data_IF_811939226800
#
_entry.id   IF_811939226800
#
_cell.length_a   1.000
_cell.length_b   1.000
_cell.length_c   1.000
_cell.angle_alpha   90.00
_cell.angle_beta   90.00
_cell.angle_gamma   90.00
#
_symmetry.space_group_name_H-M   'P 1'
#
loop_
_entity.id
_entity.type
_entity.pdbx_description
1 polymer ?
#
# COMPACT_ATOMS: atom_id res chain seq x y z
N UNK A 1 -21.34 19.10 11.98
CA UNK A 1 -20.96 18.34 10.76
C UNK A 1 -19.51 17.55 10.34
N UNK A 2 -18.78 18.29 11.28
CA UNK A 2 -17.51 17.91 10.89
C UNK A 2 -17.05 16.62 11.45
N UNK A 3 -17.76 15.85 12.08
CA UNK A 3 -17.23 14.51 13.00
C UNK A 3 -18.17 13.34 12.17
N UNK A 4 -19.24 13.67 11.53
CA UNK A 4 -19.62 13.07 10.55
C UNK A 4 -18.57 12.58 9.51
N UNK A 5 -17.54 13.35 8.92
CA UNK A 5 -16.98 13.55 7.99
C UNK A 5 -15.83 12.49 7.90
N UNK A 6 -15.18 12.50 10.22
CA UNK A 6 -13.93 11.99 10.25
C UNK A 6 -14.48 10.39 9.83
N UNK A 7 -15.73 10.33 10.82
CA UNK A 7 -16.00 8.57 10.54
C UNK A 7 -16.09 7.89 9.14
N UNK A 8 -17.01 8.48 8.34
CA UNK A 8 -17.31 8.48 6.99
C UNK A 8 -15.19 7.95 6.07
N UNK A 9 -14.60 8.80 6.99
CA UNK A 9 -13.56 8.93 5.83
C UNK A 9 -11.89 7.80 6.66
N UNK A 10 -12.91 7.26 7.80
CA UNK A 10 -11.47 6.88 8.68
C UNK A 10 -11.68 5.55 8.21
N UNK A 11 -12.86 4.72 7.33
CA UNK A 11 -12.94 3.41 6.99
C UNK A 11 -12.25 3.12 5.47
N UNK A 12 -12.02 4.07 4.35
CA UNK A 12 -11.47 3.85 3.39
C UNK A 12 -10.30 4.24 3.83
N UNK A 13 -9.67 4.85 4.53
CA UNK A 13 -8.22 5.25 4.74
C UNK A 13 -7.50 4.08 5.52
N UNK A 14 -8.41 3.46 6.59
CA UNK A 14 -8.13 2.26 7.22
C UNK A 14 -7.30 0.92 6.14
N UNK A 15 -8.88 1.04 5.27
CA UNK A 15 -8.80 -0.40 3.85
C UNK A 15 -7.74 -0.13 3.45
N UNK A 16 -6.73 1.69 3.02
CA UNK A 16 -5.74 1.31 2.33
C UNK A 16 -4.54 0.93 3.15
N UNK A 17 -4.52 1.74 4.22
CA UNK A 17 -3.30 0.99 5.16
C UNK A 17 -2.86 -0.59 5.07
N UNK A 18 -4.28 -1.27 5.63
CA UNK A 18 -4.34 -2.42 5.76
C UNK A 18 -4.26 -3.27 4.35
N UNK A 19 -4.89 -2.31 3.12
CA UNK A 19 -4.19 -3.36 2.00
C UNK A 19 -2.95 -3.42 1.39
N UNK A 20 -1.82 -1.84 1.63
CA UNK A 20 -0.84 -1.63 1.46
C UNK A 20 0.26 -2.59 2.40
N UNK A 21 -0.11 -2.10 3.60
CA UNK A 21 0.44 -3.58 4.66
C UNK A 21 0.43 -4.93 4.18
N UNK A 22 -0.62 -5.59 4.22
CA UNK A 22 -1.20 -6.65 3.87
C UNK A 22 -0.32 -7.46 2.66
N UNK A 23 -0.17 -5.93 1.70
CA UNK A 23 0.50 -7.25 0.33
C UNK A 23 2.19 -7.03 1.28
N UNK A 24 2.63 -6.21 1.74
CA UNK A 24 3.87 -6.26 2.15
C UNK A 24 4.26 -7.82 3.20
N UNK A 25 3.08 -7.78 4.01
CA UNK A 25 3.33 -8.80 4.57
C UNK A 25 3.09 -10.21 3.87
N UNK A 26 2.23 -10.37 3.24
CA UNK A 26 2.10 -11.70 1.99
C UNK A 26 3.45 -11.64 1.61
N UNK A 27 3.88 -10.53 0.82
CA UNK A 27 4.97 -10.45 0.06
C UNK A 27 6.68 -11.43 1.33
N UNK A 28 6.25 -10.55 2.32
CA UNK A 28 7.12 -10.95 3.10
C UNK A 28 7.43 -12.82 3.44
N UNK A 29 6.20 -13.17 3.95
CA UNK A 29 5.75 -14.78 3.79
C UNK A 29 6.79 -15.38 2.51
N UNK A 30 5.73 -14.87 1.82
CA UNK A 30 6.86 -15.78 0.00
C UNK A 30 8.51 -15.59 0.42
N UNK A 31 8.69 -14.46 0.55
CA UNK A 31 9.99 -14.20 0.53
C UNK A 31 10.75 -15.19 1.29
N UNK A 32 10.49 -15.60 2.56
CA UNK A 32 10.83 -16.27 3.41
C UNK A 32 10.36 -17.64 2.94
N UNK A 33 9.07 -18.59 3.09
CA UNK A 33 8.81 -19.37 2.26
C UNK A 33 9.62 -20.09 1.22
N UNK A 34 10.26 -19.43 -0.01
CA UNK A 34 11.13 -19.48 -0.51
C UNK A 34 12.89 -19.32 -0.49
N UNK A 35 13.32 -18.53 0.22
CA UNK A 35 14.61 -18.41 0.94
C UNK A 35 14.80 -19.46 1.45
N UNK A 36 14.02 -19.58 2.84
CA UNK A 36 14.09 -19.74 4.03
C UNK A 36 13.30 -21.57 4.14
N UNK A 37 13.47 -22.24 3.13
CA UNK A 37 12.05 -23.57 3.28
C UNK A 37 12.39 -23.98 4.81
N UNK A 38 13.85 -24.13 4.68
CA UNK A 38 13.97 -25.73 5.89
C UNK A 38 13.66 -24.79 7.33
N UNK A 39 14.26 -23.30 7.55
CA UNK A 39 13.61 -22.62 8.57
C UNK A 39 12.69 -22.01 8.64
N UNK A 40 11.94 -21.76 7.82
CA UNK A 40 10.26 -22.01 8.29
C UNK A 40 9.79 -23.14 8.70
N UNK A 41 9.84 -24.22 7.95
CA UNK A 41 8.97 -25.56 8.74
C UNK A 41 9.10 -25.35 10.36
N UNK A 42 10.68 -24.82 10.64
CA UNK A 42 10.67 -24.60 12.53
C UNK A 42 10.49 -23.50 13.13
N UNK A 43 9.82 -22.84 12.37
CA UNK A 43 9.39 -21.32 12.90
C UNK A 43 8.22 -21.38 13.56
N UNK A 44 8.10 -21.11 14.53
CA UNK A 44 6.45 -20.61 15.49
C UNK A 44 5.81 -20.21 14.74
N UNK A 45 4.86 -20.89 13.83
CA UNK A 45 3.85 -20.48 13.17
C UNK A 45 3.24 -18.88 13.76
N UNK A 46 2.90 -19.25 15.07
CA UNK A 46 1.88 -18.29 15.98
C UNK A 46 2.77 -17.16 16.34
N UNK A 47 4.35 -17.06 16.43
CA UNK A 47 5.02 -15.87 16.62
C UNK A 47 5.25 -15.10 15.42
N UNK A 48 5.06 -15.68 14.29
CA UNK A 48 5.11 -14.69 12.78
C UNK A 48 4.06 -14.71 12.21
N UNK A 49 2.95 -14.86 12.78
CA UNK A 49 1.53 -14.23 12.38
C UNK A 49 1.45 -13.02 13.44
N UNK A 50 1.63 -13.01 14.62
CA UNK A 50 1.82 -11.75 15.31
C UNK A 50 2.79 -10.86 15.42
N UNK A 51 4.24 -11.54 14.90
CA UNK A 51 4.56 -10.06 14.47
C UNK A 51 4.20 -9.45 13.38
N UNK A 52 3.55 -10.44 11.92
CA UNK A 52 2.84 -9.92 10.59
C UNK A 52 1.41 -8.99 10.95
N UNK A 53 0.79 -9.30 11.91
CA UNK A 53 -0.48 -8.81 12.66
C UNK A 53 0.36 -7.42 13.57
N UNK A 54 1.17 -7.36 14.09
CA UNK A 54 1.85 -5.71 14.45
C UNK A 54 2.27 -4.63 13.66
N UNK A 55 2.79 -5.67 12.69
CA UNK A 55 2.99 -4.59 11.54
C UNK A 55 2.04 -4.09 10.60
N UNK A 56 0.84 -4.34 10.57
CA UNK A 56 -0.30 -4.21 9.79
C UNK A 56 -1.04 -2.82 11.23
N UNK A 57 -0.73 -3.65 12.32
CA UNK A 57 -1.45 -2.65 13.89
C UNK A 57 -0.99 -1.57 13.86
N UNK A 58 0.34 -1.93 13.81
CA UNK A 58 1.51 -0.58 13.64
C UNK A 58 1.53 0.75 12.81
N UNK A 59 1.17 0.05 11.73
CA UNK A 59 1.26 0.83 10.23
C UNK A 59 0.17 1.75 10.31
N UNK A 60 -1.25 0.82 10.55
CA UNK A 60 -2.72 1.65 10.87
C UNK A 60 -2.67 2.62 12.01
N UNK A 61 -2.03 2.29 13.43
CA UNK A 61 -1.75 3.22 14.41
C UNK A 61 -1.14 4.44 13.82
N UNK A 62 0.29 4.32 13.48
CA UNK A 62 0.97 5.45 12.47
C UNK A 62 -0.24 6.00 11.71
N UNK A 63 -1.34 6.16 10.94
CA UNK A 63 -1.92 6.92 10.13
C UNK A 63 -3.17 7.36 11.03
N UNK A 64 -3.73 6.80 12.12
CA UNK A 64 -4.51 7.17 12.55
C UNK A 64 -4.01 8.40 13.68
N UNK A 65 -2.72 8.19 13.96
CA UNK A 65 -1.88 9.29 14.60
C UNK A 65 -1.80 10.45 13.90
N UNK A 66 -1.54 10.38 12.46
CA UNK A 66 -1.21 11.20 11.58
C UNK A 66 -2.45 11.83 11.80
N UNK A 67 -3.55 11.44 11.37
CA UNK A 67 -5.26 12.30 11.11
C UNK A 67 -5.43 12.93 12.40
N UNK A 68 -5.49 12.64 14.09
CA UNK A 68 -5.22 13.12 15.17
C UNK A 68 -4.75 14.24 15.21
N UNK A 69 -2.92 13.91 14.67
CA UNK A 69 -2.20 15.31 15.14
C UNK A 69 -1.91 16.07 14.46
N UNK A 70 -2.20 15.95 12.93
CA UNK A 70 -2.81 17.01 12.65
C UNK A 70 -4.03 17.57 11.98
N UNK A 71 -5.26 17.43 12.93
CA UNK A 71 -6.67 17.53 12.30
C UNK A 71 -6.62 19.02 12.64
N UNK A 72 -7.19 20.06 11.04
CA UNK A 72 -7.59 20.95 11.80
C UNK A 72 -9.11 21.24 10.82
N UNK A 73 -10.22 21.72 11.76
CA UNK A 73 -11.49 22.32 11.56
C UNK A 73 -11.05 23.20 10.20
N UNK A 74 -11.50 22.62 8.51
CA UNK A 74 -11.73 23.10 7.71
C UNK A 74 -12.62 23.08 6.80
N UNK A 75 -13.27 24.01 6.08
CA UNK A 75 -14.44 23.34 5.13
C UNK A 75 -13.63 22.64 3.45
N UNK A 76 -13.65 21.63 3.99
CA UNK A 76 -12.85 20.82 2.64
C UNK A 76 -13.79 19.88 1.34
N UNK A 77 -13.38 19.67 0.56
CA UNK A 77 -14.37 18.82 -0.48
C UNK A 77 -13.52 17.41 0.35
N UNK A 78 -14.51 16.17 0.47
CA UNK A 78 -14.39 15.39 0.77
C UNK A 78 -13.63 14.67 0.04
N UNK A 79 -12.39 14.51 0.48
CA UNK A 79 -10.96 13.98 -0.05
C UNK A 79 -10.31 12.94 0.97
N UNK A 80 -9.82 11.79 0.68
CA UNK A 80 -9.12 10.92 1.31
C UNK A 80 -7.93 11.75 1.34
N UNK A 81 -7.13 12.20 0.73
CA UNK A 81 -6.20 13.56 1.37
C UNK A 81 -5.92 14.44 1.89
N UNK A 82 -7.50 14.64 1.92
CA UNK A 82 -8.07 15.89 2.99
C UNK A 82 -7.86 15.67 4.22
N UNK A 83 -8.18 14.80 4.94
CA UNK A 83 -7.98 14.28 5.60
C UNK A 83 -6.74 14.66 6.43
N UNK A 84 -5.22 15.29 5.61
CA UNK A 84 -4.08 15.06 6.20
C UNK A 84 -3.47 16.61 5.69
N UNK A 85 -3.97 17.81 6.52
CA UNK A 85 -3.69 18.79 6.36
C UNK A 85 -1.91 19.16 6.25
N UNK A 86 -1.50 19.89 5.12
CA UNK A 86 -0.33 20.43 5.44
C UNK A 86 0.84 20.00 5.91
N UNK A 87 1.88 19.72 6.92
CA UNK A 87 2.82 18.54 7.12
C UNK A 87 1.83 16.91 7.26
N UNK A 88 1.01 17.12 7.28
CA UNK A 88 0.69 15.34 7.58
C UNK A 88 0.21 14.74 6.53
N UNK A 89 0.01 15.53 4.97
CA UNK A 89 0.22 15.31 3.74
C UNK A 89 1.84 14.41 3.37
N UNK A 90 2.43 15.56 3.66
CA UNK A 90 3.92 15.02 3.07
C UNK A 90 4.81 13.58 4.04
N UNK A 91 3.82 13.34 5.37
CA UNK A 91 4.32 12.19 6.20
C UNK A 91 3.75 11.37 5.69
N UNK A 92 2.01 10.82 5.48
CA UNK A 92 0.97 10.57 4.59
C UNK A 92 1.57 9.58 3.29
N UNK A 93 2.48 10.75 2.34
CA UNK A 93 2.80 10.82 1.10
C UNK A 93 4.19 9.70 1.17
N UNK A 94 5.17 9.98 2.18
CA UNK A 94 6.01 9.12 2.48
C UNK A 94 5.96 8.16 2.99
N UNK A 95 5.23 7.74 4.13
CA UNK A 95 4.78 6.49 4.86
C UNK A 95 4.54 5.50 3.65
N UNK A 96 3.40 6.03 3.07
CA UNK A 96 3.07 4.68 2.17
C UNK A 96 3.94 5.04 0.66
N UNK A 97 5.13 5.65 0.32
CA UNK A 97 5.76 5.55 -0.57
C UNK A 97 6.68 4.63 -0.20
N UNK A 98 7.10 4.74 1.25
CA UNK A 98 8.10 4.19 2.09
C UNK A 98 7.86 2.12 1.93
N UNK A 99 6.69 2.36 2.02
CA UNK A 99 5.66 0.68 2.16
C UNK A 99 5.68 -0.04 0.99
N UNK A 100 5.64 1.35 -0.15
CA UNK A 100 5.70 0.63 -1.28
C UNK A 100 6.86 0.32 -1.94
N UNK A 101 7.96 1.28 -1.62
CA UNK A 101 9.23 0.85 -2.03
C UNK A 101 9.79 -0.63 -1.20
N UNK A 102 9.40 -0.70 -0.11
CA UNK A 102 9.48 -2.28 0.51
C UNK A 102 9.13 -3.35 -0.02
N UNK A 103 7.95 -2.87 -0.40
CA UNK A 103 7.23 -4.27 -1.64
C UNK A 103 7.93 -4.46 -2.77
N UNK A 104 8.25 -3.83 -3.34
CA UNK A 104 9.20 -3.76 -4.40
C UNK A 104 10.25 -4.73 -4.27
N UNK A 105 11.21 -4.21 -3.28
CA UNK A 105 12.17 -4.98 -2.83
C UNK A 105 12.14 -6.40 -2.34
N UNK A 106 11.03 -6.60 -1.88
CA UNK A 106 10.49 -8.28 -0.74
C UNK A 106 10.02 -8.91 -2.55
N UNK A 107 9.38 -8.17 -3.25
CA UNK A 107 8.79 -9.04 -4.39
C UNK A 107 10.04 -9.47 -5.62
N UNK A 108 11.07 -8.50 -5.71
CA UNK A 108 11.98 -8.24 -6.47
C UNK A 108 12.92 -9.66 -5.91
N UNK A 109 13.24 -9.59 -4.70
CA UNK A 109 14.58 -10.44 -4.26
C UNK A 109 13.58 -11.90 -3.94
N UNK A 110 12.24 -11.89 -3.98
CA UNK A 110 11.34 -13.35 -4.29
C UNK A 110 11.00 -14.09 -5.63
N UNK A 111 11.77 -12.70 -6.62
CA UNK A 111 11.57 -13.73 -7.91
C UNK A 111 12.83 -14.36 -8.45
N UNK A 112 13.93 -12.97 -8.04
CA UNK A 112 15.58 -13.43 -8.15
C UNK A 112 15.31 -14.73 -7.54
N UNK A 113 15.02 -15.19 -6.31
CA UNK A 113 15.35 -16.39 -5.44
C UNK A 113 14.56 -17.67 -5.88
N UNK A 114 13.20 -17.58 -6.86
CA UNK A 114 12.11 -18.13 -7.44
C UNK A 114 13.27 -18.62 -8.97
N UNK A 115 13.56 -17.72 -9.36
CA UNK A 115 14.40 -17.63 -10.55
C UNK A 115 15.46 -18.91 -10.81
N UNK A 116 16.17 -19.44 -9.42
CA UNK A 116 17.07 -19.61 -8.83
C UNK A 116 16.69 -21.07 -8.16
N UNK A 117 15.68 -21.32 -8.24
CA UNK A 117 15.15 -22.97 -8.05
C UNK A 117 14.18 -23.48 -9.12
N UNK A 118 15.19 -24.86 -9.73
CA UNK A 118 14.70 -25.44 -11.32
C UNK A 118 13.23 -26.11 -11.37
N UNK A 119 12.87 -26.78 -10.23
CA UNK A 119 11.49 -27.60 -10.13
C UNK A 119 10.54 -26.84 -9.17
N UNK A 120 9.75 -26.29 -9.88
CA UNK A 120 7.97 -25.84 -9.55
C UNK A 120 7.31 -24.81 -10.19
N UNK A 121 6.45 -25.43 -11.40
CA UNK A 121 5.89 -25.02 -12.16
C UNK A 121 4.75 -24.46 -11.75
N UNK A 122 4.10 -25.16 -10.70
CA UNK A 122 3.46 -24.40 -9.59
C UNK A 122 3.57 -23.73 -8.56
N UNK A 123 4.66 -23.54 -8.08
CA UNK A 123 5.22 -22.12 -7.26
C UNK A 123 5.11 -21.37 -8.73
N UNK A 124 5.78 -21.41 -9.55
CA UNK A 124 5.73 -20.21 -10.42
C UNK A 124 4.57 -19.40 -10.67
N UNK A 125 3.45 -20.02 -11.05
CA UNK A 125 2.43 -19.96 -11.20
C UNK A 125 1.69 -18.39 -10.56
N UNK A 126 1.84 -18.99 -8.75
CA UNK A 126 1.63 -17.99 -7.82
C UNK A 126 2.18 -17.00 -7.67
N UNK A 127 3.51 -17.24 -8.08
CA UNK A 127 4.35 -16.10 -7.87
C UNK A 127 3.98 -14.87 -8.93
N UNK A 128 3.79 -15.60 -9.99
CA UNK A 128 3.49 -14.59 -11.62
C UNK A 128 2.21 -13.86 -11.07
N UNK A 129 0.94 -14.46 -10.75
CA UNK A 129 -0.18 -13.89 -10.22
C UNK A 129 0.22 -12.88 -8.97
N UNK A 130 1.14 -12.85 -8.21
CA UNK A 130 1.48 -11.72 -7.05
C UNK A 130 1.71 -10.73 -7.24
N UNK A 131 3.05 -11.51 -8.40
CA UNK A 131 3.80 -10.43 -8.85
C UNK A 131 2.86 -9.36 -10.14
N UNK A 132 1.79 -9.60 -10.49
CA UNK A 132 1.37 -8.78 -11.45
C UNK A 132 -0.03 -8.02 -10.17
N UNK A 133 -0.13 -8.70 -9.11
CA UNK A 133 -1.06 -7.82 -7.83
C UNK A 133 -0.01 -6.52 -7.85
N UNK A 134 1.28 -7.20 -7.89
CA UNK A 134 2.57 -6.03 -6.83
C UNK A 134 2.94 -4.86 -7.72
N UNK A 135 2.80 -5.03 -9.63
CA UNK A 135 2.94 -4.23 -10.17
C UNK A 135 1.50 -3.51 -10.73
N UNK A 136 0.53 -3.77 -10.62
CA UNK A 136 -0.45 -3.00 -10.81
C UNK A 136 -0.58 -2.15 -9.83
N UNK A 137 -0.05 -2.26 -8.24
CA UNK A 137 -0.27 -1.41 -7.06
C UNK A 137 0.73 -0.49 -7.24
N UNK A 138 2.26 -0.65 -7.78
CA UNK A 138 3.09 -0.31 -8.04
C UNK A 138 2.75 1.16 -9.30
N UNK A 139 1.78 0.58 -9.95
CA UNK A 139 1.55 1.96 -10.99
C UNK A 139 0.12 2.25 -10.37
N UNK A 140 -0.12 2.37 -9.44
CA UNK A 140 -1.33 3.02 -8.91
C UNK A 140 -0.78 4.23 -7.91
N UNK A 141 0.41 3.41 -6.99
CA UNK A 141 0.55 4.12 -5.70
C UNK A 141 2.28 4.62 -5.78
N UNK A 142 2.58 4.74 -7.33
CA UNK A 142 4.37 5.41 -8.04
C UNK A 142 3.57 6.28 -8.38
N UNK A 143 2.55 6.56 -9.31
CA UNK A 143 2.57 6.98 -10.45
C UNK A 143 1.56 8.10 -9.37
N UNK A 144 0.74 7.93 -8.26
CA UNK A 144 -0.11 9.10 -7.99
C UNK A 144 0.62 9.94 -7.17
N UNK A 145 1.88 9.49 -6.16
CA UNK A 145 2.78 10.72 -5.51
C UNK A 145 3.84 11.19 -6.63
N UNK A 146 4.65 10.43 -7.09
CA UNK A 146 5.39 10.95 -8.54
C UNK A 146 5.03 11.97 -9.29
N UNK A 147 3.10 11.43 -10.23
CA UNK A 147 2.68 13.14 -10.72
C UNK A 147 2.75 13.80 -9.44
N UNK A 148 2.18 13.75 -8.18
CA UNK A 148 2.20 15.24 -7.37
C UNK A 148 3.16 16.00 -7.36
N UNK A 149 4.84 14.92 -7.36
CA UNK A 149 5.79 15.83 -6.93
C UNK A 149 6.07 16.24 -8.67
N UNK A 150 6.00 15.85 -9.76
CA UNK A 150 6.14 16.62 -10.83
C UNK A 150 5.18 17.89 -10.90
N UNK A 151 3.61 17.40 -10.36
CA UNK A 151 3.30 18.77 -10.57
C UNK A 151 3.35 19.90 -9.68
N UNK A 152 3.79 19.58 -8.41
CA UNK A 152 4.61 21.23 -7.31
C UNK A 152 5.92 21.40 -8.19
N UNK A 153 6.53 20.43 -8.71
CA UNK A 153 7.66 21.35 -9.61
C UNK A 153 7.14 21.80 -10.86
N UNK A 154 6.03 21.55 -11.50
CA UNK A 154 5.34 22.28 -12.46
C UNK A 154 5.05 23.70 -12.40
N UNK A 155 5.04 23.94 -11.40
CA UNK A 155 4.16 25.19 -10.51
C UNK A 155 2.56 25.23 -11.01
N UNK A 156 1.80 24.23 -11.53
CA UNK A 156 1.00 24.42 -12.02
C UNK A 156 -0.27 24.64 -11.51
N UNK A 157 -1.23 25.55 -12.47
CA UNK A 157 -1.95 26.01 -11.70
C UNK A 157 -3.24 25.58 -10.48
N UNK A 158 -4.08 25.91 -9.95
CA UNK A 158 -4.19 24.94 -8.31
C UNK A 158 -5.68 24.43 -8.86
N UNK A 159 -6.24 24.73 -9.67
CA UNK A 159 -7.46 23.95 -10.48
C UNK A 159 -6.94 22.56 -11.51
N UNK A 160 -5.61 23.14 -11.60
CA UNK A 160 -4.80 21.36 -12.64
C UNK A 160 -4.50 20.50 -12.04
N UNK A 161 -3.93 21.05 -10.47
CA UNK A 161 -3.41 20.41 -9.27
C UNK A 161 -4.35 19.57 -8.83
N UNK A 162 -5.63 19.97 -8.25
CA UNK A 162 -6.68 19.38 -8.09
C UNK A 162 -7.24 18.20 -9.20
N UNK A 163 -7.48 18.94 -10.36
CA UNK A 163 -8.06 17.60 -11.41
C UNK A 163 -7.31 16.88 -11.69
N UNK A 164 -5.96 16.39 -11.52
CA UNK A 164 -5.26 15.59 -11.81
C UNK A 164 -5.05 14.84 -10.26
N UNK A 165 -5.18 15.32 -9.06
CA UNK A 165 -4.71 14.18 -8.44
C UNK A 165 -6.45 13.79 -8.15
N UNK A 166 -7.58 14.12 -8.42
CA UNK A 166 -8.75 13.37 -8.39
C UNK A 166 -8.63 12.35 -9.39
N UNK A 167 -8.27 12.40 -10.47
CA UNK A 167 -7.74 11.43 -11.39
C UNK A 167 -6.82 10.39 -11.18
N UNK A 168 -5.99 10.45 -10.47
CA UNK A 168 -4.97 9.87 -10.41
C UNK A 168 -5.39 8.74 -9.42
N UNK A 169 -6.67 9.16 -8.12
CA UNK A 169 -7.22 8.27 -7.05
C UNK A 169 -7.91 7.50 -7.57
N UNK A 170 -8.56 7.29 -9.08
CA UNK A 170 -9.31 6.78 -10.00
C UNK A 170 -8.32 5.32 -9.76
N UNK A 171 -6.99 5.21 -10.30
CA UNK A 171 -6.33 4.40 -10.73
C UNK A 171 -6.15 3.65 -9.24
N UNK A 172 -5.66 4.48 -8.18
CA UNK A 172 -6.00 3.75 -6.38
C UNK A 172 -6.73 2.64 -6.34
N UNK A 173 -8.08 3.02 -6.58
CA UNK A 173 -9.50 2.64 -6.55
C UNK A 173 -9.66 1.17 -7.85
N UNK A 174 -9.46 1.61 -9.14
CA UNK A 174 -8.86 0.05 -9.76
C UNK A 174 -7.78 -0.70 -9.53
N UNK A 175 -6.61 -0.65 -8.68
CA UNK A 175 -6.02 -1.27 -8.34
C UNK A 175 -6.40 -1.98 -7.13
N UNK A 176 -7.25 -1.40 -6.44
CA UNK A 176 -7.87 -2.31 -5.13
C UNK A 176 -8.69 -3.17 -5.98
N UNK A 177 -9.87 -3.01 -6.72
CA UNK A 177 -10.71 -3.86 -7.10
C UNK A 177 -10.01 -5.15 -7.67
N UNK A 178 -9.03 -4.82 -9.12
CA UNK A 178 -8.42 -6.08 -9.40
C UNK A 178 -7.60 -6.42 -8.57
N UNK A 179 -7.45 -6.45 -7.52
CA UNK A 179 -6.65 -7.37 -6.56
C UNK A 179 -8.18 -8.53 -6.23
N UNK A 180 -8.83 -7.79 -5.61
CA UNK A 180 -9.75 -8.67 -5.05
C UNK A 180 -10.41 -10.01 -6.69
N UNK A 181 -10.50 -9.42 -7.61
CA UNK A 181 -10.58 -10.21 -8.84
C UNK A 181 -9.13 -11.81 -8.83
N UNK A 182 -7.86 -10.94 -8.87
CA UNK A 182 -6.79 -11.72 -8.91
C UNK A 182 -6.47 -13.04 -7.69
N UNK A 183 -7.35 -12.44 -6.20
CA UNK A 183 -7.14 -13.40 -5.19
C UNK A 183 -8.12 -14.36 -5.56
N UNK A 184 -9.75 -14.30 -6.50
CA UNK A 184 -10.91 -14.96 -6.46
C UNK A 184 -10.27 -15.60 -7.03
N UNK A 185 -9.48 -15.25 -8.65
CA UNK A 185 -9.17 -15.79 -10.13
C UNK A 185 -8.26 -16.84 -9.91
N UNK A 186 -7.46 -17.09 -8.80
CA UNK A 186 -5.88 -17.81 -8.57
C UNK A 186 -6.46 -18.51 -7.35
#
# INVERSE_FOLDING_TARGET
NSQHFLIIKFLPEMGIAIGCTGILCVGIDRMISVIFSLRYRALNTHLYHLFLAFLIIGFCSFQVFLMVAFYRKRQVVCQVMSSFPDAGQFWFTNGNLLINVLCIMVYSITWIALRSQPDSTIKKHVIKSLFIVAAVDLSGFFITPGLFLLFDYLSLNAQQKFAWTYFCTIFIHIALSVKLLIYYST
#
